data_IF_577392293541
#
_entry.id   IF_577392293541
#
_cell.length_a   1.000
_cell.length_b   1.000
_cell.length_c   1.000
_cell.angle_alpha   90.00
_cell.angle_beta   90.00
_cell.angle_gamma   90.00
#
_symmetry.space_group_name_H-M   'P 1'
#
loop_
_entity.id
_entity.type
_entity.pdbx_description
1 polymer ?
#
# COMPACT_ATOMS: atom_id res chain seq x y z
N UNK A 1 17.57 -5.35 9.31
CA UNK A 1 16.50 -6.31 9.74
C UNK A 1 14.82 -5.37 9.33
N UNK A 2 14.15 -6.59 8.63
CA UNK A 2 12.96 -5.90 8.10
C UNK A 2 11.77 -6.61 9.31
N UNK A 3 10.61 -6.75 9.92
CA UNK A 3 9.84 -6.69 10.98
C UNK A 3 8.71 -6.38 10.19
N UNK A 4 7.61 -7.38 9.54
CA UNK A 4 6.34 -7.73 9.25
C UNK A 4 5.85 -8.06 10.27
N UNK A 5 4.91 -6.84 10.91
CA UNK A 5 3.72 -7.80 11.88
C UNK A 5 2.05 -7.38 11.14
N UNK A 6 1.47 -8.34 11.08
CA UNK A 6 -0.34 -8.12 10.97
C UNK A 6 -0.33 -8.85 11.55
N UNK A 7 -1.77 -7.89 11.85
CA UNK A 7 -2.99 -8.61 12.84
C UNK A 7 -4.51 -7.95 11.98
N UNK A 8 -5.30 -8.75 12.47
CA UNK A 8 -6.91 -8.33 11.98
C UNK A 8 -7.57 -8.35 13.24
N UNK A 9 -8.46 -7.17 13.44
CA UNK A 9 -9.30 -6.78 14.38
C UNK A 9 -8.46 -6.38 15.70
N UNK A 10 -7.53 -5.47 15.39
CA UNK A 10 -6.72 -5.16 16.71
C UNK A 10 -7.41 -3.97 17.57
N UNK A 11 -7.52 -4.56 18.74
CA UNK A 11 -7.93 -3.16 19.89
C UNK A 11 -7.15 -2.21 20.65
N UNK A 12 -7.35 -1.52 19.37
CA UNK A 12 -6.62 -0.14 19.42
C UNK A 12 -6.92 1.11 20.34
N UNK A 13 -6.02 1.78 20.72
CA UNK A 13 -7.10 3.26 20.96
C UNK A 13 -7.11 4.24 20.27
N UNK A 14 -6.71 3.86 19.17
CA UNK A 14 -7.19 5.31 17.77
C UNK A 14 -7.29 3.87 16.60
N UNK A 15 -8.80 4.31 15.93
CA UNK A 15 -8.96 3.53 14.98
C UNK A 15 -7.79 3.50 13.53
N UNK A 16 -7.45 2.45 13.27
CA UNK A 16 -6.78 2.21 12.40
C UNK A 16 -7.60 1.97 11.05
N UNK A 17 -7.21 3.02 10.01
CA UNK A 17 -7.77 2.69 8.63
C UNK A 17 -7.89 1.33 8.22
N UNK A 18 -8.66 0.56 7.34
CA UNK A 18 -8.10 0.04 6.69
C UNK A 18 -7.09 -0.16 5.47
N UNK A 19 -6.34 -0.91 5.60
CA UNK A 19 -5.44 -1.06 4.20
C UNK A 19 -4.31 0.07 5.15
N UNK A 20 -3.98 0.35 6.18
CA UNK A 20 -2.84 1.61 6.68
C UNK A 20 -1.84 0.51 7.04
N UNK A 21 -0.83 1.31 6.45
CA UNK A 21 1.12 0.40 6.49
C UNK A 21 1.68 1.38 7.14
N UNK A 22 2.86 0.38 7.99
CA UNK A 22 3.52 1.71 8.62
C UNK A 22 5.13 1.23 7.98
N UNK A 23 6.01 1.69 7.82
CA UNK A 23 7.50 1.16 7.36
C UNK A 23 8.40 2.00 8.30
N UNK A 24 9.12 1.34 8.91
CA UNK A 24 10.62 1.75 9.31
C UNK A 24 11.41 1.85 9.52
N UNK A 25 12.82 2.36 8.97
CA UNK A 25 13.90 2.28 8.22
C UNK A 25 14.61 3.03 9.08
N UNK A 26 15.73 3.28 8.88
CA UNK A 26 17.07 3.94 9.93
C UNK A 26 17.38 5.38 9.38
N UNK A 27 17.00 5.42 7.85
CA UNK A 27 17.47 6.87 7.27
C UNK A 27 15.59 7.68 7.60
N UNK A 28 15.01 7.13 7.25
CA UNK A 28 13.44 7.51 7.28
C UNK A 28 12.53 6.55 7.19
N UNK A 29 11.19 6.31 7.31
CA UNK A 29 9.89 6.20 7.86
C UNK A 29 8.65 6.08 6.84
N UNK A 30 7.94 5.82 6.75
CA UNK A 30 6.74 6.51 6.11
C UNK A 30 5.27 5.58 6.37
N UNK A 31 4.29 5.91 6.55
CA UNK A 31 3.33 5.32 6.90
C UNK A 31 1.66 5.96 6.40
N UNK A 32 1.10 5.18 6.13
CA UNK A 32 -0.30 5.66 5.48
C UNK A 32 -1.61 5.53 6.85
N UNK A 33 -1.64 7.17 7.12
CA UNK A 33 -2.53 7.00 7.84
C UNK A 33 -3.26 8.31 7.88
N UNK A 34 -4.22 8.35 7.87
CA UNK A 34 -5.26 9.69 7.35
C UNK A 34 -4.47 10.14 5.76
N UNK A 35 -3.91 9.74 4.79
CA UNK A 35 -2.95 10.25 4.10
C UNK A 35 -1.77 9.79 4.17
N UNK A 36 -0.52 9.98 3.48
CA UNK A 36 0.63 9.38 3.57
C UNK A 36 1.51 10.35 4.21
N UNK A 37 1.91 9.94 5.63
CA UNK A 37 3.34 10.47 6.18
C UNK A 37 4.28 9.90 6.14
N UNK A 38 5.54 10.62 5.67
CA UNK A 38 7.00 10.30 5.42
C UNK A 38 7.92 10.92 6.58
N UNK A 39 8.41 10.40 7.35
CA UNK A 39 9.27 10.60 8.47
C UNK A 39 10.93 10.66 8.07
N UNK A 40 11.22 11.62 7.84
CA UNK A 40 12.96 11.71 7.86
C UNK A 40 13.93 12.24 9.30
N UNK A 41 14.97 12.23 9.21
CA UNK A 41 16.14 13.53 9.35
C UNK A 41 16.39 14.59 8.43
N UNK A 42 16.04 15.39 8.94
CA UNK A 42 16.67 16.53 7.91
C UNK A 42 17.16 17.87 8.78
N UNK A 43 18.23 18.24 8.02
CA UNK A 43 18.54 19.56 8.65
C UNK A 43 19.23 19.46 10.50
N UNK A 44 19.39 18.42 10.38
CA UNK A 44 20.05 18.02 11.84
C UNK A 44 18.31 18.13 12.99
N UNK A 45 17.38 17.57 12.05
CA UNK A 45 16.05 17.05 12.92
C UNK A 45 15.31 16.47 12.33
N UNK A 46 14.23 15.75 13.13
CA UNK A 46 13.39 15.01 13.10
C UNK A 46 12.03 15.61 12.17
N UNK A 47 11.32 15.52 10.54
CA UNK A 47 10.68 16.15 10.47
C UNK A 47 9.85 15.08 9.96
N UNK A 48 8.49 15.53 9.84
CA UNK A 48 7.26 14.93 8.96
C UNK A 48 6.84 15.16 7.49
N UNK A 49 6.63 14.96 6.63
CA UNK A 49 6.52 15.46 5.36
C UNK A 49 4.74 14.64 5.24
N UNK A 50 3.99 15.89 4.76
CA UNK A 50 2.61 15.55 4.72
C UNK A 50 2.45 15.42 3.02
N UNK A 51 2.18 15.26 1.84
CA UNK A 51 2.11 15.77 1.09
C UNK A 51 0.64 15.54 0.59
N UNK A 52 -0.18 16.90 0.19
CA UNK A 52 -1.71 16.94 -0.54
C UNK A 52 -1.24 15.94 -1.81
N UNK A 53 -2.20 15.17 -1.45
CA UNK A 53 -2.96 14.26 -2.33
C UNK A 53 -4.15 14.12 -3.25
N UNK A 54 -4.66 15.74 -2.82
CA UNK A 54 -5.78 16.28 -3.53
C UNK A 54 -5.13 16.51 -4.87
N UNK A 55 -6.00 16.69 -5.81
CA UNK A 55 -6.12 16.70 -7.27
C UNK A 55 -5.80 18.55 -7.35
N UNK A 56 -4.50 18.87 -7.32
CA UNK A 56 -4.43 20.05 -6.99
C UNK A 56 -5.04 21.43 -8.57
N UNK A 57 -4.63 22.21 -8.93
CA UNK A 57 -5.47 23.38 -9.88
C UNK A 57 -4.64 24.57 -9.67
N UNK A 58 -4.65 25.20 -11.29
CA UNK A 58 -4.25 26.52 -11.38
C UNK A 58 -5.83 27.42 -11.28
N UNK A 59 -5.45 28.43 -11.40
CA UNK A 59 -6.65 29.56 -11.62
C UNK A 59 -7.49 29.05 -13.04
N UNK A 60 -8.49 29.03 -13.22
CA UNK A 60 -9.06 28.20 -14.09
C UNK A 60 -9.52 26.97 -14.54
N UNK A 61 -8.64 26.37 -13.80
CA UNK A 61 -7.96 25.10 -13.99
C UNK A 61 -8.08 23.72 -13.25
N UNK A 62 -8.83 23.24 -13.09
CA UNK A 62 -8.87 21.88 -11.95
C UNK A 62 -8.20 20.74 -12.40
N UNK A 63 -7.25 20.04 -11.10
CA UNK A 63 -7.10 18.89 -11.73
C UNK A 63 -7.68 17.91 -11.71
N UNK A 64 -7.08 16.96 -12.39
CA UNK A 64 -8.07 15.98 -12.72
C UNK A 64 -8.01 15.24 -10.97
N UNK A 65 -9.03 14.18 -11.08
CA UNK A 65 -9.60 13.59 -10.26
C UNK A 65 -10.06 12.34 -10.92
N UNK A 66 -10.20 11.30 -10.43
CA UNK A 66 -10.66 9.84 -10.52
C UNK A 66 -10.94 9.06 -9.47
N UNK A 67 -11.99 8.27 -9.22
CA UNK A 67 -12.23 7.24 -8.51
C UNK A 67 -11.10 6.18 -8.61
N UNK A 68 -10.75 5.26 -7.64
CA UNK A 68 -10.11 4.23 -7.69
C UNK A 68 -10.79 3.18 -8.54
N UNK A 69 -11.61 2.51 -8.45
CA UNK A 69 -12.29 2.13 -9.02
C UNK A 69 -12.91 2.33 -10.98
N UNK A 70 -12.75 3.61 -11.05
CA UNK A 70 -12.15 4.01 -12.87
C UNK A 70 -11.24 3.63 -13.30
N UNK A 71 -10.29 4.10 -12.37
CA UNK A 71 -9.06 4.15 -12.84
C UNK A 71 -8.35 2.32 -13.15
N UNK A 72 -8.84 1.97 -12.11
CA UNK A 72 -8.82 -0.07 -12.62
C UNK A 72 -9.24 -0.37 -13.56
N UNK A 73 -11.10 -0.09 -13.87
CA UNK A 73 -11.61 -0.62 -14.56
C UNK A 73 -10.96 0.41 -16.08
N UNK A 74 -10.27 1.33 -15.89
CA UNK A 74 -9.88 1.82 -17.22
C UNK A 74 -8.59 1.44 -17.71
N UNK A 75 -7.96 0.83 -16.95
CA UNK A 75 -6.90 0.48 -17.26
C UNK A 75 -7.01 -0.76 -17.62
N UNK A 76 -7.81 -1.95 -16.73
CA UNK A 76 -7.98 -3.40 -17.26
C UNK A 76 -8.62 -3.38 -18.79
N UNK A 77 -9.60 -2.50 -19.26
CA UNK A 77 -10.33 -1.80 -20.59
C UNK A 77 -9.00 -1.88 -21.97
N UNK A 78 -8.09 -1.07 -20.99
CA UNK A 78 -7.06 -0.60 -22.16
C UNK A 78 -6.57 -1.88 -22.02
N UNK A 79 -5.70 -2.47 -21.27
CA UNK A 79 -4.61 -3.50 -21.77
C UNK A 79 -6.07 -4.29 -22.79
N UNK A 80 -6.83 -4.71 -22.39
CA UNK A 80 -7.64 -5.85 -23.15
C UNK A 80 -8.03 -5.37 -24.76
N UNK A 81 -8.32 -3.61 -24.86
CA UNK A 81 -8.24 -3.18 -26.04
C UNK A 81 -7.36 -3.25 -26.51
N UNK A 82 -6.26 -2.87 -26.76
CA UNK A 82 -4.53 -2.62 -27.19
C UNK A 82 -4.05 -4.10 -27.23
N UNK A 83 -4.46 -4.88 -26.60
CA UNK A 83 -3.10 -6.28 -26.74
C UNK A 83 -2.43 -5.59 -25.78
N UNK A 84 -2.24 -5.73 -24.60
CA UNK A 84 -0.80 -5.14 -24.04
C UNK A 84 -1.25 -6.10 -22.57
N UNK A 85 0.02 -6.01 -21.47
CA UNK A 85 -0.20 -6.57 -20.02
C UNK A 85 -1.32 -5.83 -19.61
N UNK A 86 -1.75 -6.12 -18.76
CA UNK A 86 -2.49 -5.58 -17.19
C UNK A 86 -1.34 -4.82 -16.55
N UNK A 87 -1.68 -3.92 -15.25
CA UNK A 87 -1.05 -3.66 -14.66
C UNK A 87 -0.44 -4.21 -13.63
N UNK A 88 -1.32 -5.45 -13.21
CA UNK A 88 -0.65 -6.71 -12.10
C UNK A 88 -1.00 -7.93 -12.89
N UNK A 89 -0.04 -8.54 -13.19
CA UNK A 89 0.10 -10.10 -13.92
C UNK A 89 -0.40 -10.94 -13.69
N UNK A 90 -0.67 -11.69 -13.89
CA UNK A 90 -1.41 -13.54 -13.04
C UNK A 90 -0.66 -13.72 -12.00
N UNK A 91 0.67 -13.90 -12.60
CA UNK A 91 1.88 -14.59 -11.70
C UNK A 91 1.94 -13.68 -10.75
N UNK A 92 2.20 -12.43 -10.35
CA UNK A 92 1.96 -11.71 -9.70
C UNK A 92 0.73 -11.65 -8.77
N UNK A 93 -0.69 -11.71 -9.15
CA UNK A 93 -1.46 -11.86 -8.05
C UNK A 93 -1.32 -13.72 -7.71
N UNK A 94 -1.10 -14.28 -8.08
CA UNK A 94 -0.73 -15.79 -7.76
C UNK A 94 -0.37 -15.94 -6.56
N UNK A 95 1.22 -15.03 -6.70
CA UNK A 95 1.89 -14.76 -5.17
C UNK A 95 1.34 -14.10 -4.06
N UNK A 96 0.84 -13.43 -4.68
CA UNK A 96 -0.16 -12.90 -3.14
C UNK A 96 -1.51 -14.04 -2.61
N UNK A 97 -1.72 -15.17 -3.58
CA UNK A 97 -2.52 -16.13 -3.07
C UNK A 97 -1.61 -17.19 -2.06
N UNK A 98 -0.75 -17.27 -2.94
CA UNK A 98 0.74 -17.98 -2.27
C UNK A 98 1.04 -17.66 -0.75
N UNK A 99 0.95 -16.30 -0.42
CA UNK A 99 1.21 -15.36 0.73
C UNK A 99 0.23 -16.15 1.67
N UNK A 100 -1.10 -15.50 1.45
CA UNK A 100 -2.36 -15.53 1.87
C UNK A 100 -2.55 -17.25 2.57
N UNK A 101 -2.28 -18.19 1.66
CA UNK A 101 -1.87 -19.86 2.31
C UNK A 101 -1.09 -20.44 3.21
N UNK A 102 0.23 -19.66 3.07
CA UNK A 102 1.36 -19.76 4.19
C UNK A 102 0.80 -18.94 5.39
N UNK A 103 0.14 -17.99 5.30
CA UNK A 103 -0.11 -17.80 6.63
C UNK A 103 -1.33 -18.36 7.11
N UNK A 104 -2.46 -19.31 6.82
CA UNK A 104 -3.42 -19.92 7.37
C UNK A 104 -2.81 -20.97 7.37
N UNK A 105 -1.21 -21.62 6.57
CA UNK A 105 -0.97 -22.80 7.34
C UNK A 105 -0.18 -22.88 8.44
N UNK A 106 0.65 -21.66 8.17
CA UNK A 106 1.45 -21.40 9.77
C UNK A 106 0.84 -21.10 10.83
N UNK A 107 -0.83 -20.83 10.56
CA UNK A 107 -1.77 -20.19 11.77
C UNK A 107 -1.95 -21.54 12.43
N UNK A 108 -2.32 -22.36 11.28
CA UNK A 108 -2.97 -24.12 11.38
C UNK A 108 -2.08 -24.88 12.39
N UNK A 109 -0.34 -24.91 12.04
CA UNK A 109 0.68 -25.39 12.25
C UNK A 109 1.60 -25.28 13.48
N UNK A 110 1.37 -23.54 14.05
CA UNK A 110 2.28 -22.50 14.90
C UNK A 110 3.71 -23.06 14.02
N UNK A 111 3.73 -23.17 12.64
CA UNK A 111 5.43 -23.33 12.13
C UNK A 111 5.72 -22.39 11.20
N UNK A 112 6.95 -21.65 10.65
CA UNK A 112 7.00 -21.05 9.46
C UNK A 112 7.20 -21.87 8.61
N UNK A 113 6.53 -20.96 7.35
CA UNK A 113 6.07 -21.70 6.10
C UNK A 113 7.27 -20.57 5.01
N UNK A 114 7.88 -21.35 4.28
CA UNK A 114 8.95 -21.19 3.27
C UNK A 114 8.66 -20.90 1.89
N UNK A 115 9.36 -20.21 1.34
CA UNK A 115 8.87 -20.58 -0.16
C UNK A 115 10.53 -20.40 -0.80
N UNK A 116 10.35 -21.25 -1.61
CA UNK A 116 12.12 -21.42 -3.03
C UNK A 116 11.98 -20.22 -4.12
#
# INVERSE_FOLDING_TARGET
TIILESSWALNTSEPIQEGSTVLCGSDAGAQIKNGVIINKGELNRLIEIKPDLSSGGVAFYDGASSSPADVEARRWINAVKNDTDPVVLPEQACVVSEILEAIYTSAKTGQPVFFD
#
